data_IF_801483265466
#
_entry.id   IF_801483265466
#
_cell.length_a   1.000
_cell.length_b   1.000
_cell.length_c   1.000
_cell.angle_alpha   90.00
_cell.angle_beta   90.00
_cell.angle_gamma   90.00
#
_symmetry.space_group_name_H-M   'P 1'
#
loop_
_entity.id
_entity.type
_entity.pdbx_description
1 polymer ?
#
# COMPACT_ATOMS: atom_id res chain seq x y z
N UNK A 1 3.08 -28.52 -0.23
CA UNK A 1 3.56 -29.18 -1.57
C UNK A 1 3.23 -28.07 -2.74
N UNK A 2 4.80 -27.61 -3.61
CA UNK A 2 4.43 -26.54 -4.46
C UNK A 2 4.91 -27.24 -5.59
N UNK A 3 3.99 -26.68 -6.39
CA UNK A 3 4.10 -27.27 -8.09
C UNK A 3 3.86 -26.19 -9.50
N UNK A 4 5.05 -26.43 -9.98
CA UNK A 4 5.39 -25.78 -11.09
C UNK A 4 4.79 -25.90 -12.18
N UNK A 5 3.83 -25.17 -12.80
CA UNK A 5 3.07 -25.24 -14.03
C UNK A 5 3.12 -23.88 -14.50
N UNK A 6 3.65 -23.96 -15.70
CA UNK A 6 4.05 -22.49 -17.06
C UNK A 6 4.50 -21.54 -16.13
N UNK A 7 5.41 -21.83 -15.72
CA UNK A 7 6.18 -20.54 -15.05
C UNK A 7 5.41 -20.02 -13.95
N UNK A 8 4.48 -20.72 -13.25
CA UNK A 8 4.07 -20.26 -11.97
C UNK A 8 4.18 -21.79 -11.04
N UNK A 9 4.16 -21.17 -9.21
CA UNK A 9 3.96 -22.29 -8.47
C UNK A 9 2.31 -22.43 -7.95
N UNK A 10 1.99 -23.39 -7.55
CA UNK A 10 0.43 -23.28 -6.72
C UNK A 10 0.83 -24.22 -5.53
N UNK A 11 -0.02 -23.92 -4.64
CA UNK A 11 -0.58 -25.03 -3.49
C UNK A 11 -1.33 -26.06 -3.92
N UNK A 12 -1.17 -26.77 -3.73
CA UNK A 12 -2.61 -28.09 -4.00
C UNK A 12 -3.17 -28.48 -2.18
N UNK A 13 -2.57 -27.44 -1.78
CA UNK A 13 -3.05 -27.77 -0.38
C UNK A 13 -3.48 -26.45 0.58
N UNK A 14 -4.75 -26.80 1.16
CA UNK A 14 -5.00 -25.39 2.05
C UNK A 14 -3.73 -24.99 2.92
N UNK A 15 -2.74 -24.30 3.17
CA UNK A 15 -2.13 -24.23 3.80
C UNK A 15 -2.28 -23.05 4.86
N UNK A 16 -2.99 -22.51 6.49
CA UNK A 16 -3.76 -21.82 6.83
C UNK A 16 -2.65 -21.10 7.56
N UNK A 17 -2.03 -20.25 7.13
CA UNK A 17 -0.90 -19.22 7.23
C UNK A 17 -1.09 -18.39 8.88
N UNK A 18 -0.43 -18.62 9.75
CA UNK A 18 -0.61 -18.66 11.22
C UNK A 18 0.17 -17.41 11.63
N UNK A 19 -0.15 -16.12 12.13
CA UNK A 19 0.85 -15.18 12.97
C UNK A 19 2.07 -15.64 13.71
N UNK A 20 3.10 -15.28 13.21
CA UNK A 20 4.34 -15.85 14.45
C UNK A 20 5.11 -17.09 14.10
N UNK A 21 4.65 -18.05 12.91
CA UNK A 21 4.71 -18.99 12.15
C UNK A 21 6.08 -18.84 11.35
N UNK A 22 7.00 -20.02 11.26
CA UNK A 22 7.94 -19.69 10.05
C UNK A 22 7.64 -20.87 9.21
N UNK A 23 7.82 -20.28 7.83
CA UNK A 23 7.79 -20.77 6.81
C UNK A 23 9.31 -20.65 5.90
N UNK A 24 9.39 -21.82 5.41
CA UNK A 24 10.50 -21.98 4.36
C UNK A 24 10.45 -22.09 3.29
N UNK A 25 11.21 -21.39 1.87
CA UNK A 25 11.11 -21.76 0.43
C UNK A 25 12.31 -22.72 0.09
N UNK A 26 11.68 -23.64 -0.70
CA UNK A 26 12.65 -24.14 -1.08
C UNK A 26 12.73 -24.15 -2.85
N UNK A 27 13.91 -24.12 -3.85
CA UNK A 27 13.27 -24.07 -5.23
C UNK A 27 14.05 -24.85 -5.83
N UNK A 28 14.07 -26.02 -6.50
CA UNK A 28 15.49 -26.99 -6.57
C UNK A 28 15.34 -26.63 -8.16
N UNK A 29 16.44 -26.20 -9.17
CA UNK A 29 16.51 -25.91 -10.82
C UNK A 29 17.35 -26.97 -11.48
N UNK A 30 17.90 -28.07 -11.23
CA UNK A 30 18.46 -29.10 -11.48
C UNK A 30 19.27 -29.66 -10.68
N UNK A 31 20.32 -29.09 -10.49
CA UNK A 31 21.38 -29.48 -9.20
C UNK A 31 21.45 -28.58 -8.81
N UNK A 32 20.87 -27.29 -8.61
CA UNK A 32 21.02 -25.77 -7.70
C UNK A 32 19.56 -26.08 -6.80
N UNK A 33 19.83 -25.55 -5.62
CA UNK A 33 18.82 -25.46 -4.82
C UNK A 33 18.50 -24.26 -3.92
N UNK A 34 17.79 -23.45 -3.94
CA UNK A 34 17.54 -21.57 -3.44
C UNK A 34 16.83 -22.09 -2.53
N UNK A 35 17.09 -21.56 -1.38
CA UNK A 35 15.92 -21.40 -0.02
C UNK A 35 16.08 -19.92 0.83
N UNK A 36 15.31 -20.30 1.67
CA UNK A 36 15.04 -19.02 2.06
C UNK A 36 13.88 -19.44 3.42
N UNK A 37 13.78 -18.37 4.17
CA UNK A 37 12.78 -18.47 5.61
C UNK A 37 12.32 -17.13 5.65
N UNK A 38 10.86 -17.04 6.27
CA UNK A 38 10.24 -15.92 6.64
C UNK A 38 9.46 -16.25 8.16
N UNK A 39 9.54 -15.15 8.85
CA UNK A 39 8.28 -15.23 9.96
C UNK A 39 7.17 -14.34 9.66
N UNK A 40 5.99 -15.04 9.73
CA UNK A 40 4.88 -13.95 9.43
C UNK A 40 4.64 -13.05 10.55
N UNK A 41 4.70 -11.51 10.24
CA UNK A 41 4.38 -10.55 11.11
C UNK A 41 2.83 -10.90 12.10
N UNK A 42 2.90 -10.53 13.25
CA UNK A 42 1.54 -10.20 14.03
C UNK A 42 0.79 -9.38 13.47
N UNK A 43 -0.43 -9.52 13.35
CA UNK A 43 -1.39 -8.32 12.71
C UNK A 43 -1.20 -7.28 13.78
N UNK A 44 -1.39 -5.91 13.00
CA UNK A 44 -1.47 -4.68 13.24
C UNK A 44 -2.42 -4.41 14.09
N UNK A 45 -2.38 -3.90 15.24
CA UNK A 45 -3.60 -3.73 16.36
C UNK A 45 -3.92 -2.27 16.70
N UNK A 46 -4.72 -1.85 17.36
CA UNK A 46 -5.59 -0.08 16.78
C UNK A 46 -5.78 0.24 15.68
N UNK A 47 -5.95 -0.24 14.54
CA UNK A 47 -6.07 0.46 13.60
C UNK A 47 -7.13 1.16 13.64
N UNK A 48 -6.66 2.28 13.15
CA UNK A 48 -8.18 3.55 13.27
C UNK A 48 -8.41 4.56 12.63
N UNK A 49 -9.48 5.25 12.22
CA UNK A 49 -9.47 6.67 11.19
C UNK A 49 -10.06 7.94 11.95
N UNK A 50 -9.61 8.45 11.63
CA UNK A 50 -10.60 9.96 12.62
C UNK A 50 -11.55 10.15 12.26
N UNK A 51 -11.79 10.38 11.12
CA UNK A 51 -12.55 10.63 10.19
C UNK A 51 -13.34 9.92 9.14
N UNK A 52 -14.46 9.18 9.16
CA UNK A 52 -15.03 7.87 8.34
C UNK A 52 -15.42 8.60 7.25
N UNK A 53 -16.25 10.40 7.21
CA UNK A 53 -16.75 10.44 5.98
C UNK A 53 -16.28 11.99 5.81
N UNK A 54 -15.71 12.03 4.81
CA UNK A 54 -14.99 13.69 4.46
C UNK A 54 -16.15 14.33 3.31
N UNK A 55 -16.24 15.32 3.51
CA UNK A 55 -16.57 15.96 2.32
C UNK A 55 -16.20 17.24 1.90
N UNK A 56 -16.26 16.57 0.19
CA UNK A 56 -15.55 17.35 -0.70
C UNK A 56 -16.31 18.16 -1.89
N UNK A 57 -16.85 19.36 -2.06
CA UNK A 57 -17.28 19.84 -3.00
C UNK A 57 -16.61 19.94 -4.38
N UNK A 58 -17.52 19.63 -5.58
CA UNK A 58 -17.17 19.10 -6.76
C UNK A 58 -16.21 20.22 -6.93
N UNK A 59 -14.84 19.62 -7.81
CA UNK A 59 -13.97 20.58 -8.43
C UNK A 59 -14.26 21.09 -9.72
N UNK A 60 -15.00 22.40 -10.12
CA UNK A 60 -14.95 23.05 -11.79
C UNK A 60 -13.38 23.41 -12.26
N UNK A 61 -13.81 23.65 -13.07
CA UNK A 61 -12.48 24.30 -13.73
C UNK A 61 -12.70 25.78 -13.23
N UNK A 62 -12.57 26.89 -12.46
CA UNK A 62 -13.18 28.40 -12.39
C UNK A 62 -11.98 29.18 -12.33
N UNK A 63 -12.17 30.67 -12.02
CA UNK A 63 -10.88 31.49 -11.36
C UNK A 63 -11.00 31.18 -9.62
N UNK A 64 -12.41 30.49 -8.68
CA UNK A 64 -11.87 30.07 -7.59
C UNK A 64 -11.56 29.13 -7.52
N UNK A 65 -10.91 27.95 -8.38
CA UNK A 65 -10.43 26.67 -8.19
C UNK A 65 -8.98 26.70 -7.36
N UNK A 66 -8.22 27.55 -7.72
CA UNK A 66 -7.25 27.38 -6.95
C UNK A 66 -6.62 27.46 -5.43
N UNK A 67 -7.88 28.69 -5.09
CA UNK A 67 -8.48 28.80 -3.80
C UNK A 67 -9.09 27.70 -2.84
N UNK A 68 -10.15 27.25 -3.91
CA UNK A 68 -10.73 25.85 -3.24
C UNK A 68 -9.70 24.26 -3.03
N UNK A 69 -8.79 24.02 -3.88
CA UNK A 69 -7.89 23.58 -3.85
C UNK A 69 -6.94 23.69 -2.61
N UNK A 70 -6.80 24.86 -2.12
CA UNK A 70 -5.78 25.15 -1.40
C UNK A 70 -6.61 24.84 0.56
N UNK A 71 -7.82 25.06 0.57
CA UNK A 71 -9.22 25.09 1.05
C UNK A 71 -8.95 23.71 1.67
N UNK A 72 -9.07 22.66 0.86
CA UNK A 72 -9.24 21.26 0.83
C UNK A 72 -7.88 20.53 0.97
N UNK A 73 -6.90 21.36 0.54
CA UNK A 73 -5.33 20.57 1.29
C UNK A 73 -5.30 20.57 2.89
N UNK A 74 -5.85 21.79 3.51
CA UNK A 74 -6.03 21.70 4.58
C UNK A 74 -7.09 21.18 5.39
N UNK A 75 -8.43 20.98 4.92
CA UNK A 75 -9.25 20.65 5.90
C UNK A 75 -9.84 19.37 5.05
N UNK A 76 -9.64 19.18 4.03
CA UNK A 76 -10.08 17.41 3.50
C UNK A 76 -9.40 16.47 3.67
N UNK A 77 -8.84 16.32 5.17
CA UNK A 77 -8.41 15.23 5.71
C UNK A 77 -8.32 13.96 6.66
N UNK A 78 -7.89 13.29 6.76
CA UNK A 78 -8.56 12.08 7.33
C UNK A 78 -7.01 11.48 8.23
N UNK A 79 -7.31 11.05 9.65
CA UNK A 79 -5.91 10.55 10.03
C UNK A 79 -5.81 9.26 10.46
N UNK A 80 -5.15 8.46 9.55
CA UNK A 80 -5.09 6.82 10.05
C UNK A 80 -3.81 6.09 11.07
N UNK A 81 -4.57 6.10 12.65
CA UNK A 81 -3.48 5.56 13.17
C UNK A 81 -3.76 4.15 13.82
N UNK A 82 -2.34 3.20 13.87
CA UNK A 82 -2.18 2.30 14.70
C UNK A 82 -1.27 2.18 15.66
N UNK A 83 -1.61 0.98 16.53
CA UNK A 83 -0.35 1.23 17.90
C UNK A 83 0.80 0.50 17.06
N UNK A 84 1.97 1.80 17.44
CA UNK A 84 3.22 0.59 16.69
C UNK A 84 4.55 1.54 17.62
N UNK A 85 3.70 1.02 19.20
CA UNK A 85 4.85 1.01 20.30
C UNK A 85 6.44 0.39 20.28
N UNK A 86 6.62 -0.99 19.68
CA UNK A 86 7.24 -1.95 19.23
C UNK A 86 8.17 -0.90 18.39
N UNK A 87 7.89 0.28 17.74
CA UNK A 87 8.35 0.63 16.16
C UNK A 87 9.07 -0.01 14.78
N UNK A 88 7.83 -1.14 15.15
CA UNK A 88 8.19 -1.91 13.68
C UNK A 88 7.32 -1.52 12.01
N UNK A 89 8.00 -1.76 11.48
CA UNK A 89 7.80 -0.96 10.11
C UNK A 89 6.18 -1.65 9.62
N UNK A 90 5.46 -0.96 9.03
CA UNK A 90 4.53 -0.66 8.20
C UNK A 90 4.16 0.31 6.61
N UNK A 91 3.43 -0.31 6.43
CA UNK A 91 3.17 0.34 5.16
C UNK A 91 1.33 0.15 5.33
N UNK A 92 1.18 1.41 3.94
CA UNK A 92 0.16 1.59 4.45
C UNK A 92 -0.94 1.52 2.42
N UNK A 93 -1.90 0.93 2.32
CA UNK A 93 -2.51 1.30 0.80
C UNK A 93 -3.96 1.61 1.01
N UNK A 94 -4.57 2.66 0.31
CA UNK A 94 -5.44 3.39 0.17
C UNK A 94 -6.07 3.07 -1.38
N UNK A 95 -7.09 2.52 -1.66
CA UNK A 95 -8.16 1.62 -2.41
C UNK A 95 -9.07 2.08 -2.86
N UNK A 96 -9.69 2.76 -3.94
CA UNK A 96 -11.17 2.69 -3.91
C UNK A 96 -11.88 1.38 -4.37
N UNK A 97 -13.20 1.19 -3.37
CA UNK A 97 -13.94 0.14 -3.71
C UNK A 97 -15.19 0.08 -3.47
N UNK A 98 -15.48 1.45 -4.55
CA UNK A 98 -16.94 2.04 -4.97
C UNK A 98 -17.42 1.27 -5.91
N UNK A 99 -18.51 1.37 -6.13
CA UNK A 99 -19.24 0.64 -7.57
C UNK A 99 -19.57 1.29 -8.36
N UNK A 100 -19.66 2.33 -8.20
CA UNK A 100 -19.94 3.86 -9.45
C UNK A 100 -18.53 5.13 -9.66
N UNK A 101 -18.10 4.87 -10.96
CA UNK A 101 -16.75 5.80 -10.89
C UNK A 101 -17.71 6.71 -10.95
N UNK A 102 -17.43 8.14 -9.90
CA UNK A 102 -17.97 9.05 -9.59
C UNK A 102 -17.15 10.10 -9.39
N UNK A 103 -16.74 11.11 -10.34
CA UNK A 103 -14.88 11.56 -10.56
C UNK A 103 -15.54 12.62 -9.55
N UNK A 104 -14.29 13.62 -8.55
CA UNK A 104 -14.29 14.50 -7.78
C UNK A 104 -13.88 15.66 -8.76
N UNK A 105 -13.59 15.58 -9.64
CA UNK A 105 -13.04 16.79 -10.68
C UNK A 105 -13.96 16.16 -12.03
N UNK A 106 -14.41 17.58 -12.63
CA UNK A 106 -15.66 17.82 -13.70
C UNK A 106 -14.66 17.22 -14.83
N UNK A 107 -14.92 16.63 -15.88
CA UNK A 107 -14.61 16.17 -16.96
C UNK A 107 -14.22 16.68 -17.84
N UNK A 108 -14.09 18.26 -17.75
CA UNK A 108 -13.92 19.29 -18.37
C UNK A 108 -12.30 19.62 -18.30
N UNK A 109 -11.66 19.34 -16.89
CA UNK A 109 -10.58 19.42 -16.72
C UNK A 109 -9.37 19.09 -17.70
N UNK A 110 -8.70 20.10 -18.51
CA UNK A 110 -7.48 19.66 -19.32
C UNK A 110 -6.47 18.54 -18.80
N UNK A 111 -6.87 17.59 -19.87
CA UNK A 111 -5.69 16.17 -19.68
C UNK A 111 -4.72 16.17 -18.77
N UNK A 112 -4.16 17.26 -18.87
CA UNK A 112 -2.70 17.60 -17.78
C UNK A 112 -2.84 17.47 -16.24
N UNK A 113 -4.19 17.86 -15.90
CA UNK A 113 -4.08 18.24 -14.93
C UNK A 113 -5.50 16.74 -14.47
N UNK A 114 -6.03 16.09 -15.10
CA UNK A 114 -6.98 15.20 -15.29
C UNK A 114 -5.74 13.64 -14.95
N UNK A 115 -4.70 13.55 -16.33
CA UNK A 115 -3.73 12.48 -15.82
C UNK A 115 -2.90 12.38 -14.61
N UNK A 116 -2.84 13.87 -14.24
CA UNK A 116 -1.83 14.09 -12.77
C UNK A 116 -2.47 13.19 -11.50
N UNK A 117 -3.71 13.17 -11.62
CA UNK A 117 -5.27 12.44 -10.89
C UNK A 117 -5.43 11.12 -10.89
N UNK A 118 -5.38 10.64 -12.30
CA UNK A 118 -5.59 9.55 -12.75
C UNK A 118 -4.86 8.36 -12.43
N UNK A 119 -3.73 7.82 -12.07
CA UNK A 119 -3.11 7.29 -11.11
C UNK A 119 -3.08 7.01 -9.21
N UNK A 120 -3.55 7.50 -8.65
CA UNK A 120 -3.07 7.58 -7.58
C UNK A 120 -4.20 6.13 -7.04
N UNK A 121 -3.17 5.43 -6.82
CA UNK A 121 -3.34 4.51 -5.57
C UNK A 121 -2.34 4.91 -4.57
N UNK A 122 -2.84 5.65 -3.83
CA UNK A 122 -1.92 5.73 -2.23
C UNK A 122 -1.26 4.70 -1.84
N UNK A 123 0.38 4.71 -1.91
CA UNK A 123 1.17 3.46 -1.44
C UNK A 123 2.28 4.60 -0.31
N UNK A 124 1.64 4.04 0.77
CA UNK A 124 3.01 4.70 1.45
C UNK A 124 4.10 4.60 1.60
N UNK A 125 5.62 5.04 1.83
CA UNK A 125 6.88 4.69 2.38
C UNK A 125 6.63 3.54 3.63
N UNK A 126 7.51 2.22 3.57
CA UNK A 126 7.44 1.57 4.87
C UNK A 126 7.92 2.96 6.23
N UNK A 127 7.24 2.82 7.19
CA UNK A 127 7.21 3.24 8.29
C UNK A 127 7.33 2.95 9.66
N UNK A 128 7.84 3.34 10.11
CA UNK A 128 8.55 2.66 12.14
C UNK A 128 7.04 4.10 12.69
N UNK A 129 7.02 5.17 12.03
CA UNK A 129 5.14 5.77 12.94
C UNK A 129 4.14 5.23 13.30
N UNK A 130 3.49 5.53 13.89
CA UNK A 130 1.98 5.17 14.43
C UNK A 130 0.71 5.97 13.71
N UNK A 131 0.92 6.55 12.80
CA UNK A 131 0.15 7.38 12.21
C UNK A 131 0.44 7.50 10.31
N UNK A 132 -0.43 7.80 9.74
CA UNK A 132 -0.24 8.66 8.24
C UNK A 132 -1.66 9.36 7.93
N UNK A 133 -0.75 10.68 7.51
CA UNK A 133 -2.24 11.04 7.30
C UNK A 133 -2.59 12.14 5.62
N UNK A 134 -3.63 11.37 5.44
CA UNK A 134 -4.34 11.24 4.15
C UNK A 134 -4.88 12.46 3.32
N UNK A 135 -4.24 13.01 2.71
CA UNK A 135 -5.16 14.06 2.16
C UNK A 135 -5.81 13.67 0.49
N UNK A 136 -7.41 13.81 1.59
CA UNK A 136 -8.47 13.37 0.36
C UNK A 136 -8.39 13.78 -0.78
N UNK A 137 -7.86 15.12 -0.89
CA UNK A 137 -7.85 15.51 -2.75
C UNK A 137 -7.45 14.94 -3.54
N UNK A 138 -6.04 14.08 -3.28
CA UNK A 138 -4.85 13.34 -4.13
C UNK A 138 -6.65 11.85 -4.39
N UNK A 139 -7.64 11.67 -3.97
CA UNK A 139 -8.49 10.94 -4.35
C UNK A 139 -9.60 11.34 -5.26
N UNK A 140 -9.63 10.32 -6.30
CA UNK A 140 -10.56 10.69 -7.94
C UNK A 140 -11.85 10.73 -7.35
N UNK A 141 -12.38 9.69 -6.61
CA UNK A 141 -14.05 9.57 -6.64
C UNK A 141 -14.44 9.48 -5.50
N UNK A 142 -16.04 10.12 -5.64
CA UNK A 142 -16.31 10.12 -4.47
C UNK A 142 -17.13 8.22 -4.09
N UNK A 143 -17.19 8.71 -2.88
CA UNK A 143 -17.49 7.10 -2.45
C UNK A 143 -16.80 6.37 -1.55
N UNK A 144 -16.55 4.94 -1.71
CA UNK A 144 -15.94 4.21 -0.38
C UNK A 144 -14.73 3.78 -0.67
N UNK A 145 -13.54 4.25 -0.05
CA UNK A 145 -12.30 3.73 -0.05
C UNK A 145 -12.03 2.84 1.66
N UNK A 146 -10.56 1.92 0.83
CA UNK A 146 -10.50 0.78 1.52
C UNK A 146 -8.88 1.19 2.01
N UNK A 147 -8.66 1.21 3.77
CA UNK A 147 -7.27 1.68 3.72
C UNK A 147 -6.86 0.14 4.46
N UNK A 148 -5.29 -0.35 3.89
CA UNK A 148 -4.80 -1.48 4.09
C UNK A 148 -3.62 -1.27 4.86
N UNK A 149 -3.80 -1.74 6.05
CA UNK A 149 -1.96 -1.52 6.68
C UNK A 149 -1.66 -2.92 7.16
N UNK A 150 -0.52 -2.74 6.46
CA UNK A 150 0.32 -3.90 6.44
C UNK A 150 1.50 -3.67 7.79
N UNK A 151 1.96 -4.73 8.01
CA UNK A 151 3.27 -5.20 8.91
C UNK A 151 3.73 -5.95 7.98
N UNK A 152 5.66 -5.32 7.98
CA UNK A 152 6.19 -5.61 7.29
C UNK A 152 7.62 -6.49 8.02
N UNK A 153 8.21 -7.25 7.27
CA UNK A 153 9.69 -7.29 8.00
C UNK A 153 10.28 -6.69 6.75
N UNK A 154 11.79 -6.72 7.95
CA UNK A 154 12.83 -5.79 7.49
C UNK A 154 13.21 -6.03 5.95
N UNK A 155 13.27 -6.97 5.33
CA UNK A 155 13.61 -7.79 4.16
C UNK A 155 13.19 -6.70 3.18
N UNK A 156 11.64 -6.88 3.52
CA UNK A 156 11.11 -5.84 2.50
C UNK A 156 11.29 -4.49 2.30
N UNK A 157 11.88 -3.60 3.56
CA UNK A 157 11.91 -2.78 3.62
C UNK A 157 13.44 -2.17 2.62
N UNK A 158 13.95 -3.06 2.75
CA UNK A 158 15.26 -3.44 2.63
C UNK A 158 15.25 -2.92 0.74
N UNK A 159 14.46 -3.88 -0.18
CA UNK A 159 14.24 -4.06 -1.17
C UNK A 159 13.41 -2.54 -1.52
N UNK A 160 12.24 -1.93 -0.95
CA UNK A 160 12.00 -0.95 -1.09
C UNK A 160 12.66 0.28 -1.19
N UNK A 161 14.13 0.46 -0.41
CA UNK A 161 15.29 1.17 -0.36
C UNK A 161 15.86 1.27 -1.42
N UNK A 162 16.24 0.00 -1.79
CA UNK A 162 16.88 0.05 -2.91
C UNK A 162 16.51 0.14 -4.45
N UNK A 163 15.09 0.34 -4.71
CA UNK A 163 14.48 0.91 -5.73
C UNK A 163 14.71 2.31 -5.90
N UNK A 164 14.63 2.76 -4.64
CA UNK A 164 14.77 4.39 -4.09
C UNK A 164 16.19 4.90 -5.04
N UNK A 165 17.22 3.75 -4.34
CA UNK A 165 18.12 4.52 -5.00
C UNK A 165 19.01 4.87 -6.24
N UNK A 166 19.16 6.16 -6.79
CA UNK A 166 19.71 6.35 -8.26
C UNK A 166 20.66 4.99 -8.75
N UNK A 167 19.87 5.35 -10.43
CA UNK A 167 21.36 4.04 -11.33
C UNK A 167 22.66 4.92 -11.20
N UNK A 168 23.17 5.40 -10.49
CA UNK A 168 24.30 5.36 -11.07
C UNK A 168 25.25 4.94 -9.59
N UNK A 169 25.15 3.82 -8.87
CA UNK A 169 25.45 3.24 -8.09
C UNK A 169 25.28 1.45 -8.34
N UNK A 170 26.00 0.86 -9.22
CA UNK A 170 25.32 -0.61 -9.45
C UNK A 170 25.65 -1.62 -7.80
N UNK A 171 24.70 -1.89 -7.47
CA UNK A 171 24.63 -1.64 -6.19
C UNK A 171 23.66 -3.39 -6.30
N UNK A 172 24.26 -4.90 -6.24
CA UNK A 172 23.36 -5.94 -5.89
C UNK A 172 22.27 -5.94 -5.50
N UNK A 173 20.88 -5.98 -5.36
CA UNK A 173 20.01 -6.14 -5.65
C UNK A 173 19.76 -6.80 -3.65
N UNK A 174 18.99 -6.57 -2.93
CA UNK A 174 19.29 -7.13 -1.50
C UNK A 174 18.38 -8.71 -2.23
N UNK A 175 18.79 -9.49 -1.29
CA UNK A 175 18.20 -10.36 -1.46
C UNK A 175 18.31 -11.40 0.19
N UNK A 176 17.48 -12.25 0.02
CA UNK A 176 17.11 -12.95 1.38
C UNK A 176 17.24 -14.35 1.50
N UNK A 177 17.07 -14.98 -0.19
CA UNK A 177 17.44 -16.28 -0.52
C UNK A 177 18.61 -16.56 -1.18
N UNK A 178 19.38 -17.42 -0.26
CA UNK A 178 20.54 -18.25 -0.35
C UNK A 178 20.35 -19.08 -2.11
N UNK A 179 21.95 -19.17 -2.62
CA UNK A 179 21.94 -19.50 -4.05
C UNK A 179 21.21 -19.18 -5.07
N UNK A 180 20.43 -17.99 -4.90
CA UNK A 180 19.60 -16.53 -5.92
C UNK A 180 19.44 -15.75 -4.99
N UNK A 181 18.82 -14.61 -6.13
CA UNK A 181 18.24 -13.42 -5.65
C UNK A 181 16.48 -13.42 -5.84
N UNK A 182 16.27 -12.66 -5.17
CA UNK A 182 15.29 -11.68 -4.45
C UNK A 182 14.42 -12.18 -3.21
N UNK A 183 13.63 -11.92 -2.79
CA UNK A 183 12.84 -11.84 -1.57
C UNK A 183 11.99 -12.49 -1.16
N UNK A 184 11.60 -13.08 -0.21
CA UNK A 184 10.63 -13.70 0.58
C UNK A 184 10.30 -13.95 1.66
N UNK A 185 9.14 -12.80 1.46
CA UNK A 185 8.73 -12.37 2.86
C UNK A 185 7.14 -12.86 3.34
N UNK A 186 6.64 -12.43 4.39
CA UNK A 186 5.48 -12.32 4.77
C UNK A 186 4.93 -11.09 5.17
N UNK A 187 3.58 -10.69 5.50
CA UNK A 187 2.99 -9.77 5.59
C UNK A 187 1.49 -10.12 6.40
N UNK A 188 1.39 -9.18 7.46
CA UNK A 188 0.55 -9.28 8.04
C UNK A 188 -0.27 -8.13 7.60
N UNK A 189 -1.89 -7.64 7.58
CA UNK A 189 -2.49 -6.97 7.71
C UNK A 189 -3.87 -6.73 8.55
N UNK A 190 -4.36 -5.22 8.61
CA UNK A 190 -5.42 -4.96 9.06
C UNK A 190 -6.47 -3.76 7.86
N UNK A 191 -7.50 -3.96 7.97
CA UNK A 191 -8.23 -3.37 6.76
C UNK A 191 -9.67 -2.13 7.59
N UNK A 192 -9.63 -1.20 7.21
CA UNK A 192 -10.43 -0.30 7.71
C UNK A 192 -10.85 0.63 6.88
N UNK A 193 -12.02 1.69 6.72
CA UNK A 193 -12.55 2.51 5.52
C UNK A 193 -12.94 3.46 5.87
N UNK A 194 -12.79 4.50 5.00
CA UNK A 194 -13.72 5.82 4.79
C UNK A 194 -14.52 5.91 3.54
N UNK A 195 -15.52 6.97 3.73
CA UNK A 195 -15.68 7.41 2.39
C UNK A 195 -16.01 9.07 2.35
N UNK A 196 -15.57 9.87 0.66
CA UNK A 196 -15.69 10.93 0.34
C UNK A 196 -17.15 11.13 -0.43
N UNK A 197 -17.73 12.27 0.47
CA UNK A 197 -18.76 12.59 -0.20
C UNK A 197 -19.55 13.67 -0.45
N UNK A 198 -20.01 13.97 -1.41
CA UNK A 198 -20.74 15.54 -1.98
C UNK A 198 -21.14 16.24 -0.75
N UNK A 199 -20.77 17.10 -1.22
CA UNK A 199 -21.58 18.51 -0.28
C UNK A 199 -22.39 18.79 -0.08
#
# INVERSE_FOLDING_TARGET
MLFRSNENYFSNENIDIVSGDKYGLEVKVGDRIATSETVVPTKPLGLSISESKIVVPPLVLSPALPNTLRTLFDEARTNVTWDNSSGEYHYLTIKYVGVTDDPIFDDEIPGQVGDFFSNFSIQSEPTTEGSYNVICMSLQNYGRYMVTLYKINQDYVSLFESEVQDGTELNEPPSNIINAFGIFTAFASDTTFFEIVRE
#
